data_IF_954146660141
#
_entry.id   IF_954146660141
#
_cell.length_a   1.000
_cell.length_b   1.000
_cell.length_c   1.000
_cell.angle_alpha   90.00
_cell.angle_beta   90.00
_cell.angle_gamma   90.00
#
_symmetry.space_group_name_H-M   'P 1'
#
loop_
_entity.id
_entity.type
_entity.pdbx_description
1 polymer ?
#
# COMPACT_ATOMS: atom_id res chain seq x y z
N UNK A 1 -3.46 15.73 4.15
CA UNK A 1 -2.52 15.40 2.82
C UNK A 1 -3.73 14.87 1.89
N UNK A 2 -4.26 15.74 1.36
CA UNK A 2 -5.78 15.01 0.20
C UNK A 2 -5.43 14.02 -0.80
N UNK A 3 -4.71 12.79 -0.38
CA UNK A 3 -5.16 12.19 -1.28
C UNK A 3 -3.65 11.85 -2.63
N UNK A 4 -3.20 12.73 -2.07
CA UNK A 4 -1.84 12.79 -3.18
C UNK A 4 -0.63 11.83 -3.36
N UNK A 5 -0.87 11.46 -1.93
CA UNK A 5 0.44 10.21 -1.80
C UNK A 5 -0.05 8.50 -1.95
N UNK A 6 0.91 8.04 -1.98
CA UNK A 6 0.83 6.72 -2.24
C UNK A 6 1.53 5.56 -1.28
N UNK A 7 1.31 5.23 -0.54
CA UNK A 7 2.39 3.98 0.27
C UNK A 7 2.35 2.41 -0.60
N UNK A 8 3.63 2.15 -0.45
CA UNK A 8 3.80 0.89 -1.25
C UNK A 8 3.88 -0.24 -0.28
N UNK A 9 3.21 -1.12 -0.01
CA UNK A 9 3.13 -2.27 1.00
C UNK A 9 3.51 -3.59 0.49
N UNK A 10 4.60 -4.43 1.28
CA UNK A 10 5.25 -5.91 1.15
C UNK A 10 3.70 -6.71 1.80
N UNK A 11 3.34 -7.36 0.64
CA UNK A 11 2.27 -8.10 1.09
C UNK A 11 2.31 -9.87 0.98
N UNK A 12 1.74 -10.92 0.80
CA UNK A 12 1.83 -12.14 0.52
C UNK A 12 1.31 -12.46 -0.78
N UNK A 13 1.30 -11.64 -1.77
CA UNK A 13 0.60 -11.52 -2.68
C UNK A 13 1.97 -10.65 -3.66
N UNK A 14 2.95 -10.39 -3.25
CA UNK A 14 3.36 -9.02 -3.47
C UNK A 14 3.30 -7.66 -3.29
N UNK A 15 3.93 -6.55 -3.80
CA UNK A 15 4.22 -5.63 -3.69
C UNK A 15 2.74 -4.76 -4.45
N UNK A 16 1.88 -4.25 -3.55
CA UNK A 16 0.50 -3.77 -3.57
C UNK A 16 0.91 -2.11 -3.07
N UNK A 17 -0.10 -1.44 -3.70
CA UNK A 17 -0.28 0.06 -3.62
C UNK A 17 -1.25 -0.04 -2.09
N UNK A 18 -1.34 0.79 -0.98
CA UNK A 18 -2.02 1.15 0.03
C UNK A 18 -3.64 0.51 -0.35
N UNK A 19 -3.96 1.21 -1.50
CA UNK A 19 -5.44 1.22 -1.89
C UNK A 19 -5.81 -0.26 -2.52
N UNK A 20 -4.89 -0.81 -3.23
CA UNK A 20 -4.73 -2.66 -3.74
C UNK A 20 -5.09 -3.33 -2.36
N UNK A 21 -4.10 -2.93 -1.53
CA UNK A 21 -4.13 -3.67 -0.40
C UNK A 21 -5.18 -3.76 0.69
N UNK A 22 -5.76 -3.28 0.82
CA UNK A 22 -7.17 -2.52 1.42
C UNK A 22 -7.93 -3.36 0.66
N UNK A 23 -8.28 -3.04 -0.69
CA UNK A 23 -9.20 -3.67 -1.99
C UNK A 23 -9.51 -5.17 -1.36
N UNK A 24 -8.20 -5.54 -1.72
CA UNK A 24 -8.20 -7.30 -0.97
C UNK A 24 -7.80 -7.58 0.13
N UNK A 25 -8.11 -6.79 1.24
CA UNK A 25 -8.01 -6.92 2.31
C UNK A 25 -6.72 -7.95 2.47
N UNK A 26 -5.63 -7.34 2.57
CA UNK A 26 -4.21 -7.70 2.73
C UNK A 26 -3.31 -6.88 3.78
N UNK A 27 -2.46 -7.56 4.64
CA UNK A 27 -2.35 -6.69 5.42
C UNK A 27 -0.62 -7.03 4.35
N UNK A 28 0.28 -5.99 5.41
CA UNK A 28 1.80 -5.96 4.99
C UNK A 28 2.75 -5.01 5.87
N UNK A 29 3.74 -4.90 5.16
CA UNK A 29 4.83 -4.27 6.04
C UNK A 29 4.50 -2.86 5.21
N UNK A 30 4.78 -1.30 5.27
CA UNK A 30 4.71 -0.63 4.45
C UNK A 30 6.42 -0.27 4.08
N UNK A 31 6.88 -0.37 2.72
CA UNK A 31 7.80 -0.26 2.59
C UNK A 31 8.25 1.52 2.42
N UNK A 32 7.95 1.76 2.03
CA UNK A 32 7.39 3.41 1.39
C UNK A 32 6.86 4.29 0.87
N UNK A 33 6.74 5.31 1.23
CA UNK A 33 5.53 6.19 0.83
C UNK A 33 5.86 7.23 0.16
N UNK A 34 5.02 7.89 -1.32
CA UNK A 34 5.07 8.56 -2.25
C UNK A 34 4.51 10.04 -2.16
N UNK A 35 5.23 11.30 -1.69
CA UNK A 35 4.42 12.19 -1.65
C UNK A 35 4.26 13.62 -2.80
#
# INVERSE_FOLDING_TARGET
LNGRGMAVISTSQGLLTDKAARKSKVGGEVICEIY
#
